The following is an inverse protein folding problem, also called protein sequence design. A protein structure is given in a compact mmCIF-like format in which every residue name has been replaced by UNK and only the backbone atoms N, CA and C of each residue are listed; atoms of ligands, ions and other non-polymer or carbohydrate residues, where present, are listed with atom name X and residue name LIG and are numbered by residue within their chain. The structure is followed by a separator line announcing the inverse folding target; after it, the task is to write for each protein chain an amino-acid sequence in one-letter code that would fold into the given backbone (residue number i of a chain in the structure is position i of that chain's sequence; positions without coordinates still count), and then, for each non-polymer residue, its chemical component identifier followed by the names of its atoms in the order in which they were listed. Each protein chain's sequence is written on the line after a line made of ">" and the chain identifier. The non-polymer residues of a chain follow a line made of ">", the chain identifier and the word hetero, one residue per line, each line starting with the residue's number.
data_IF_952938615046
#
_entry.id   IF_952938615046
#
_cell.length_a   1.000
_cell.length_b   1.000
_cell.length_c   1.000
_cell.angle_alpha   90.00
_cell.angle_beta   90.00
_cell.angle_gamma   90.00
#
_symmetry.space_group_name_H-M   'P 1'
#
loop_
_entity.id
_entity.type
_entity.pdbx_description
1 polymer ?
#
# COMPACT_ATOMS: atom_id res chain seq x y z
N UNK A 1 41.02 -72.59 -9.61
CA UNK A 1 40.14 -71.82 -9.12
C UNK A 1 40.48 -70.34 -8.46
N UNK A 2 39.84 -68.94 -9.03
CA UNK A 2 40.22 -67.89 -8.29
C UNK A 2 39.16 -67.89 -7.39
N UNK A 3 39.77 -67.51 -6.37
CA UNK A 3 38.21 -67.16 -5.00
C UNK A 3 38.07 -65.60 -5.77
N UNK A 4 36.45 -64.94 -5.95
CA UNK A 4 36.32 -63.71 -6.07
C UNK A 4 36.20 -63.11 -4.25
N UNK A 5 36.73 -61.74 -4.15
CA UNK A 5 36.25 -61.68 -2.59
C UNK A 5 35.20 -61.51 -2.25
N UNK A 6 34.54 -61.53 -1.12
CA UNK A 6 33.32 -61.70 -0.57
C UNK A 6 32.75 -60.00 -0.24
N UNK A 7 31.67 -59.79 -1.06
CA UNK A 7 31.18 -58.18 -0.78
C UNK A 7 30.82 -57.72 0.79
N UNK A 8 31.41 -57.38 1.68
CA UNK A 8 30.97 -57.38 3.15
C UNK A 8 30.01 -56.26 2.67
N UNK A 9 29.04 -56.69 3.15
CA UNK A 9 27.65 -55.60 3.40
C UNK A 9 27.72 -55.29 4.49
N UNK A 10 28.46 -54.23 4.84
CA UNK A 10 28.35 -53.57 6.36
C UNK A 10 26.78 -52.52 6.46
N UNK A 11 26.38 -53.12 6.73
CA UNK A 11 24.88 -52.44 7.65
C UNK A 11 25.38 -51.47 8.80
N UNK A 12 24.53 -50.24 8.67
CA UNK A 12 24.19 -49.14 9.06
C UNK A 12 24.20 -49.56 10.51
N UNK A 13 24.57 -48.80 11.39
CA UNK A 13 24.99 -48.48 12.82
C UNK A 13 23.13 -48.65 13.67
N UNK A 14 22.87 -48.93 14.64
CA UNK A 14 21.58 -48.42 14.91
C UNK A 14 21.87 -46.92 15.13
N UNK A 15 22.70 -46.46 16.32
CA UNK A 15 23.26 -45.07 16.60
C UNK A 15 23.56 -44.36 15.60
N UNK A 16 23.88 -44.61 14.30
CA UNK A 16 24.38 -43.95 13.02
C UNK A 16 22.82 -43.51 12.22
N UNK A 17 22.32 -44.74 12.51
CA UNK A 17 20.29 -44.20 12.00
C UNK A 17 19.64 -43.20 13.03
N UNK A 18 19.59 -43.13 14.61
CA UNK A 18 19.54 -42.48 15.34
C UNK A 18 20.20 -40.90 15.09
N UNK A 19 21.25 -40.71 14.91
CA UNK A 19 22.38 -39.63 15.05
C UNK A 19 21.44 -38.74 13.50
N UNK A 20 21.04 -39.27 12.59
CA UNK A 20 21.31 -38.94 10.91
C UNK A 20 19.25 -38.10 11.34
N UNK A 21 18.67 -38.84 11.65
CA UNK A 21 17.20 -38.80 12.47
C UNK A 21 17.50 -37.95 13.01
N UNK A 22 18.19 -37.25 14.24
CA UNK A 22 18.37 -36.09 14.92
C UNK A 22 18.77 -34.77 14.33
N UNK A 23 19.62 -35.17 13.38
CA UNK A 23 20.40 -34.31 12.41
C UNK A 23 19.01 -33.50 11.33
N UNK A 24 18.73 -34.43 10.95
CA UNK A 24 17.27 -34.02 10.17
C UNK A 24 16.51 -33.11 10.68
N UNK A 25 16.14 -33.96 11.93
CA UNK A 25 14.63 -33.03 11.93
C UNK A 25 15.03 -31.69 13.11
N UNK A 26 16.28 -31.64 13.29
CA UNK A 26 17.03 -30.51 13.47
C UNK A 26 17.20 -29.26 12.04
N UNK A 27 16.84 -30.10 11.11
CA UNK A 27 17.55 -29.34 9.75
C UNK A 27 15.99 -28.63 9.46
N UNK A 28 15.02 -29.22 9.46
CA UNK A 28 14.15 -29.52 9.26
C UNK A 28 13.14 -28.40 9.83
N UNK A 29 13.56 -28.37 11.65
CA UNK A 29 12.69 -27.32 12.42
C UNK A 29 13.19 -26.02 12.21
N UNK A 30 14.45 -25.91 11.66
CA UNK A 30 15.43 -24.88 11.24
C UNK A 30 14.69 -23.79 9.88
N UNK A 31 14.57 -25.40 8.62
CA UNK A 31 14.02 -24.55 7.76
C UNK A 31 12.85 -23.68 7.55
N UNK A 32 11.82 -24.19 8.74
CA UNK A 32 10.39 -23.34 8.65
C UNK A 32 10.29 -22.22 8.57
N UNK A 33 11.17 -21.23 9.45
CA UNK A 33 11.38 -19.79 9.75
C UNK A 33 11.50 -18.69 8.79
N UNK A 34 12.22 -19.64 7.60
CA UNK A 34 12.97 -19.46 6.13
C UNK A 34 12.51 -18.55 5.23
N UNK A 35 10.83 -18.80 4.92
CA UNK A 35 10.01 -18.68 3.98
C UNK A 35 9.47 -16.77 3.72
N UNK A 36 9.33 -16.23 4.49
CA UNK A 36 9.28 -14.79 5.28
C UNK A 36 9.44 -13.56 3.89
N UNK A 37 11.03 -14.05 3.18
CA UNK A 37 11.33 -12.63 2.33
C UNK A 37 10.08 -12.31 1.29
N UNK A 38 8.94 -13.53 1.35
CA UNK A 38 8.16 -12.34 0.08
C UNK A 38 6.92 -11.45 0.10
N UNK A 39 6.61 -11.75 2.16
CA UNK A 39 6.32 -10.23 2.35
C UNK A 39 6.65 -9.13 2.22
N UNK A 40 7.91 -8.88 2.49
CA UNK A 40 8.45 -7.69 2.47
C UNK A 40 8.32 -7.19 1.29
N UNK A 41 8.50 -7.79 0.13
CA UNK A 41 8.95 -7.74 -1.10
C UNK A 41 7.32 -7.17 -1.62
N UNK A 42 6.55 -7.42 -1.28
CA UNK A 42 4.62 -6.74 -1.25
C UNK A 42 4.42 -5.65 -0.73
N UNK A 43 5.02 -5.79 0.38
CA UNK A 43 5.09 -4.63 0.74
C UNK A 43 5.54 -3.31 0.93
N UNK A 44 6.81 -3.54 0.35
CA UNK A 44 7.50 -2.75 -0.83
C UNK A 44 7.34 -2.22 -1.99
N UNK A 45 6.72 -3.01 -2.86
CA UNK A 45 6.10 -3.06 -4.04
C UNK A 45 4.64 -2.36 -3.74
N UNK A 46 4.04 -2.66 -3.16
CA UNK A 46 2.23 -1.63 -2.70
C UNK A 46 2.83 -0.06 -2.15
N UNK A 47 3.98 0.14 -1.23
CA UNK A 47 4.22 1.32 -1.11
C UNK A 47 4.92 2.22 -2.64
N UNK A 48 5.35 1.42 -3.60
CA UNK A 48 6.24 2.22 -4.09
C UNK A 48 4.75 2.53 -5.10
N UNK A 49 3.92 1.65 -5.53
CA UNK A 49 2.82 1.97 -6.26
C UNK A 49 2.01 3.03 -5.51
N UNK A 50 1.63 3.21 -4.15
CA UNK A 50 1.11 4.07 -4.08
C UNK A 50 2.32 5.59 -3.96
N UNK A 51 3.56 5.45 -3.72
CA UNK A 51 4.11 6.75 -4.11
C UNK A 51 3.92 6.72 -6.12
N UNK A 52 4.35 6.27 -7.07
CA UNK A 52 3.72 6.48 -8.53
C UNK A 52 2.33 6.82 -8.33
N UNK A 53 1.35 6.45 -7.67
CA UNK A 53 0.23 7.00 -8.26
C UNK A 53 0.02 8.73 -7.32
N UNK A 54 0.48 9.08 -6.22
CA UNK A 54 1.04 10.33 -5.92
C UNK A 54 1.59 11.36 -7.19
N UNK A 55 2.89 10.74 -7.15
CA UNK A 55 3.42 11.55 -8.27
C UNK A 55 2.57 11.99 -9.47
N UNK A 56 1.71 10.76 -10.11
CA UNK A 56 0.78 11.00 -11.21
C UNK A 56 -0.43 11.85 -10.75
N UNK A 57 -0.74 11.40 -9.69
CA UNK A 57 -1.96 12.72 -9.04
C UNK A 57 -1.45 13.79 -8.84
N UNK A 58 -0.01 14.21 -8.54
CA UNK A 58 0.12 15.64 -8.83
C UNK A 58 0.44 16.28 -9.73
N UNK A 59 1.07 15.73 -10.94
CA UNK A 59 1.17 15.88 -12.13
C UNK A 59 -0.55 16.34 -13.09
N UNK A 60 -1.49 14.99 -12.95
CA UNK A 60 -2.44 15.53 -12.90
C UNK A 60 -3.59 16.73 -12.69
N UNK A 61 -3.15 16.79 -11.39
CA UNK A 61 -4.19 17.67 -10.30
C UNK A 61 -3.13 19.15 -11.08
N UNK A 62 -2.41 18.87 -11.22
CA UNK A 62 -1.41 20.72 -11.91
C UNK A 62 -2.01 21.29 -13.32
N UNK A 63 -2.34 20.25 -13.91
CA UNK A 63 -3.00 20.00 -15.59
C UNK A 63 -4.27 20.40 -15.61
N UNK A 64 -4.89 19.57 -14.65
CA UNK A 64 -6.49 19.68 -14.46
C UNK A 64 -7.34 20.45 -13.04
N UNK A 65 -8.50 20.16 -13.39
CA UNK A 65 -9.43 20.91 -12.70
C UNK A 65 -9.55 19.98 -11.32
N UNK A 66 -9.57 18.52 -11.35
CA UNK A 66 -9.72 17.66 -10.86
C UNK A 66 -8.83 16.47 -11.17
N UNK A 67 -8.11 16.41 -10.45
CA UNK A 67 -6.89 15.36 -9.82
C UNK A 67 -6.96 14.44 -9.16
N UNK A 68 -7.87 13.45 -8.59
CA UNK A 68 -8.11 12.94 -7.52
C UNK A 68 -7.54 11.61 -7.35
N UNK A 69 -6.68 10.90 -6.51
CA UNK A 69 -6.17 9.56 -6.52
C UNK A 69 -6.88 8.97 -5.18
N UNK A 70 -7.84 7.78 -5.37
CA UNK A 70 -8.23 6.93 -4.35
C UNK A 70 -7.80 5.73 -4.49
N UNK A 71 -7.32 5.18 -2.96
CA UNK A 71 -6.94 4.00 -2.61
C UNK A 71 -8.18 3.53 -1.67
N UNK A 72 -8.44 2.35 -2.63
CA UNK A 72 -9.10 1.70 -2.07
C UNK A 72 -9.26 -0.06 -1.53
N UNK A 73 -10.34 -0.53 -0.40
CA UNK A 73 -10.05 -1.75 -0.12
C UNK A 73 -11.32 -2.77 -0.04
N UNK A 74 -10.96 -3.75 -0.98
CA UNK A 74 -12.01 -4.73 -0.71
C UNK A 74 -11.09 -5.77 -0.08
N UNK A 75 -12.27 -7.10 0.03
CA UNK A 75 -11.59 -8.56 0.38
C UNK A 75 -10.73 -9.21 -0.78
N UNK A 76 -10.47 -8.73 -1.76
CA UNK A 76 -9.43 -8.97 -2.76
C UNK A 76 -8.64 -8.65 -2.95
N UNK A 77 -8.21 -7.04 -2.50
CA UNK A 77 -7.01 -6.41 -2.66
C UNK A 77 -7.56 -5.11 -2.79
N UNK A 78 -6.59 -4.10 -2.36
CA UNK A 78 -6.11 -2.85 -2.76
C UNK A 78 -5.91 -2.89 -4.01
N UNK A 79 -6.45 -1.35 -4.14
CA UNK A 79 -6.60 -0.98 -5.51
C UNK A 79 -6.45 0.62 -5.53
N UNK A 80 -6.08 1.50 -6.58
CA UNK A 80 -5.80 2.98 -7.18
C UNK A 80 -6.59 2.80 -7.90
N UNK A 81 -7.69 3.83 -7.73
CA UNK A 81 -8.03 4.86 -9.22
C UNK A 81 -7.78 6.21 -9.16
N UNK A 82 -8.15 6.48 -10.14
CA UNK A 82 -8.20 8.65 -10.22
C UNK A 82 -9.43 8.65 -11.25
N UNK A 83 -9.61 9.95 -10.10
CA UNK A 83 -10.98 10.48 -10.86
C UNK A 83 -10.53 11.60 -11.17
N UNK A 84 -10.05 12.14 -12.74
CA UNK A 84 -9.45 13.06 -13.46
C UNK A 84 -10.48 13.96 -14.44
N UNK A 85 -10.52 14.98 -14.03
CA UNK A 85 -11.58 16.14 -15.42
C UNK A 85 -10.62 15.85 -16.43
N UNK A 86 -11.59 15.51 -17.53
CA UNK A 86 -10.74 15.29 -19.08
C UNK A 86 -11.90 16.36 -19.92
N UNK A 87 -12.16 17.77 -19.12
CA UNK A 87 -12.80 18.99 -19.77
C UNK A 87 -14.39 19.01 -20.60
N UNK A 88 -14.52 18.19 -21.76
CA UNK A 88 -15.33 18.53 -22.50
C UNK A 88 -16.29 17.07 -22.29
N UNK A 89 -15.30 16.08 -21.60
CA UNK A 89 -16.39 14.75 -21.27
C UNK A 89 -16.17 14.91 -20.00
N UNK A 90 -16.03 15.53 -18.72
CA UNK A 90 -15.37 16.03 -17.40
C UNK A 90 -14.76 15.09 -16.47
N UNK A 91 -15.62 14.78 -15.38
CA UNK A 91 -14.94 14.41 -14.63
C UNK A 91 -15.23 12.55 -14.99
N UNK A 92 -14.21 11.72 -14.69
CA UNK A 92 -14.55 10.22 -15.26
C UNK A 92 -13.34 9.29 -14.36
N UNK A 93 -13.93 8.50 -13.69
CA UNK A 93 -13.13 7.01 -12.82
C UNK A 93 -12.17 6.74 -14.24
N UNK A 94 -11.14 6.51 -13.80
CA UNK A 94 -10.15 5.67 -14.63
C UNK A 94 -9.66 4.08 -14.25
N UNK A 95 -9.65 3.00 -15.27
CA UNK A 95 -9.25 2.28 -14.69
C UNK A 95 -8.85 1.89 -13.64
N UNK A 96 -9.55 0.80 -12.39
CA UNK A 96 -8.87 0.83 -11.31
C UNK A 96 -7.54 -0.38 -11.74
N UNK A 97 -7.01 -0.12 -10.57
CA UNK A 97 -5.42 -0.94 -10.73
C UNK A 97 -5.03 -1.36 -9.47
N UNK A 98 -5.41 -2.55 -9.29
CA UNK A 98 -4.66 -3.65 -8.00
C UNK A 98 -3.16 -3.30 -7.68
N UNK A 99 -2.88 -2.70 -6.92
CA UNK A 99 -1.78 -2.63 -5.84
C UNK A 99 -1.30 -3.82 -5.26
N UNK A 100 -2.12 -4.64 -4.38
CA UNK A 100 -1.77 -6.19 -3.86
C UNK A 100 -3.18 -6.70 -3.19
N UNK A 101 -3.04 -7.82 -2.28
CA UNK A 101 -3.96 -8.68 -2.26
C UNK A 101 -4.30 -8.29 -0.85
N UNK A 102 -5.61 -8.47 -0.65
CA UNK A 102 -6.53 -8.51 0.70
C UNK A 102 -6.46 -8.39 1.95
N UNK A 103 -5.06 -9.67 1.65
CA UNK A 103 -4.17 -10.24 2.94
C UNK A 103 -3.40 -8.93 3.60
N UNK A 104 -2.87 -8.19 3.01
CA UNK A 104 -1.88 -6.76 3.56
C UNK A 104 -2.53 -5.96 4.22
N UNK A 105 -2.09 -5.22 4.79
CA UNK A 105 -2.73 -4.76 6.08
C UNK A 105 -2.16 -2.97 5.38
N UNK A 106 -3.35 -2.18 5.01
CA UNK A 106 -2.93 -0.26 4.62
C UNK A 106 -3.47 0.19 5.97
N UNK A 107 -2.90 1.06 6.09
CA UNK A 107 -3.62 1.84 7.10
C UNK A 107 -2.86 3.37 7.06
N UNK A 108 -3.51 4.49 7.10
CA UNK A 108 -2.94 5.79 7.40
C UNK A 108 -3.35 6.50 8.69
N UNK A 109 -2.17 7.46 8.88
CA UNK A 109 -2.65 8.28 9.88
C UNK A 109 -2.51 9.62 9.26
N UNK A 110 -3.91 10.61 10.16
CA UNK A 110 -3.69 12.15 10.03
C UNK A 110 -2.79 12.52 11.09
N UNK A 111 -3.50 13.91 10.29
CA UNK A 111 -2.71 15.38 11.00
C UNK A 111 -2.94 15.10 13.30
N UNK A 112 -4.19 14.59 13.33
CA UNK A 112 -5.25 14.56 14.51
C UNK A 112 -4.24 13.17 15.29
N UNK A 113 -3.34 12.28 14.52
CA UNK A 113 -3.07 11.29 15.27
C UNK A 113 -3.94 10.13 15.01
N UNK A 114 -4.72 10.37 14.31
CA UNK A 114 -6.25 8.99 14.44
C UNK A 114 -5.43 8.14 13.30
N UNK A 115 -5.22 7.21 13.77
CA UNK A 115 -4.82 5.83 12.81
C UNK A 115 -6.31 5.36 11.86
N UNK A 116 -6.39 5.50 10.79
CA UNK A 116 -7.52 4.28 10.01
C UNK A 116 -7.18 3.14 9.73
N UNK A 117 -8.07 1.94 9.81
CA UNK A 117 -7.60 0.70 9.33
C UNK A 117 -8.27 0.67 8.21
N UNK A 118 -7.96 0.62 6.45
CA UNK A 118 -8.70 0.35 5.52
C UNK A 118 -9.26 -0.80 5.27
N UNK A 119 -8.93 -1.76 6.11
CA UNK A 119 -9.45 -3.16 6.27
C UNK A 119 -10.69 -3.72 6.93
N UNK A 120 -10.67 -2.37 7.84
CA UNK A 120 -11.72 -2.13 8.92
C UNK A 120 -13.30 -1.97 8.65
N UNK A 121 -14.43 -2.38 9.27
CA UNK A 121 -15.58 -1.64 8.71
C UNK A 121 -15.60 -0.11 9.45
N UNK A 122 -15.97 0.99 8.38
CA UNK A 122 -16.13 2.08 8.85
C UNK A 122 -15.42 3.18 7.65
N UNK A 123 -14.52 2.83 7.01
CA UNK A 123 -13.80 3.37 6.05
C UNK A 123 -12.97 2.57 4.96
N UNK A 124 -13.25 2.10 4.74
CA UNK A 124 -12.53 1.80 3.22
C UNK A 124 -11.29 1.61 2.23
N UNK A 125 -11.54 3.53 1.99
CA UNK A 125 -11.01 4.03 0.94
C UNK A 125 -10.33 5.89 1.95
N UNK A 126 -9.30 5.81 1.09
CA UNK A 126 -8.10 7.35 1.26
C UNK A 126 -8.18 7.97 -0.30
N UNK A 127 -8.88 9.28 -0.14
CA UNK A 127 -9.11 9.83 -1.01
C UNK A 127 -7.87 11.41 -1.10
N UNK A 128 -6.87 11.22 -2.08
CA UNK A 128 -5.84 12.50 -2.04
C UNK A 128 -5.75 13.18 -3.07
N UNK A 129 -5.45 14.42 -3.17
CA UNK A 129 -5.07 15.25 -4.25
C UNK A 129 -4.02 16.69 -3.36
N UNK A 130 -3.76 17.36 -4.38
CA UNK A 130 -3.05 18.64 -4.62
C UNK A 130 -3.47 19.78 -4.71
N UNK A 131 -3.23 20.85 -4.11
CA UNK A 131 -3.38 22.15 -4.61
C UNK A 131 -2.67 22.33 -5.89
N UNK A 132 -3.42 22.86 -6.62
CA UNK A 132 -2.63 22.99 -7.72
C UNK A 132 -1.88 24.36 -8.15
N UNK A 133 -2.56 25.51 -6.98
CA UNK A 133 -1.44 26.88 -7.03
C UNK A 133 0.07 26.73 -6.11
N UNK A 134 -0.20 25.85 -5.26
CA UNK A 134 1.23 25.84 -4.09
C UNK A 134 1.91 24.17 -4.48
N UNK A 135 0.84 23.35 -5.19
CA UNK A 135 1.89 22.10 -5.58
C UNK A 135 1.66 21.18 -4.10
N UNK A 136 1.41 21.41 -2.87
CA UNK A 136 0.99 21.13 -1.85
C UNK A 136 -0.24 20.00 -1.56
N UNK A 137 0.03 18.72 -0.84
CA UNK A 137 -1.60 18.63 -0.34
C UNK A 137 -2.81 18.69 0.12
N UNK A 138 -3.92 18.56 -0.41
CA UNK A 138 -4.84 19.11 0.25
C UNK A 138 -5.45 18.14 1.47
N UNK A 139 -5.74 18.61 2.61
CA UNK A 139 -6.89 17.76 3.43
C UNK A 139 -7.56 16.27 2.57
N UNK A 140 -7.40 15.42 3.67
CA UNK A 140 -8.07 13.90 3.47
C UNK A 140 -9.77 13.99 2.31
N UNK A 141 -10.16 13.95 1.15
CA UNK A 141 -11.33 14.37 0.70
C UNK A 141 -12.71 13.53 0.70
N UNK A 142 -13.35 13.94 1.63
CA UNK A 142 -14.40 13.65 1.94
C UNK A 142 -14.89 12.18 1.06
N UNK A 143 -15.24 12.55 -0.16
CA UNK A 143 -15.79 12.04 -1.54
C UNK A 143 -15.24 12.38 -2.63
N UNK A 144 -15.21 11.85 -3.48
CA UNK A 144 -14.61 11.65 -5.03
C UNK A 144 -16.00 12.98 -5.84
N UNK A 145 -15.87 13.68 -6.48
CA UNK A 145 -16.55 14.78 -7.04
C UNK A 145 -16.82 14.11 -8.40
N UNK A 146 -17.82 14.07 -8.89
CA UNK A 146 -18.47 14.03 -9.82
C UNK A 146 -19.18 14.97 -10.68
N UNK A 147 -18.72 14.84 -12.50
CA UNK A 147 -19.11 15.83 -13.43
C UNK A 147 -20.18 16.59 -13.12
N UNK A 148 -21.33 16.06 -12.49
CA UNK A 148 -22.38 16.93 -12.22
C UNK A 148 -22.62 17.89 -11.36
N UNK A 149 -21.76 17.58 -10.23
CA UNK A 149 -21.73 18.27 -8.98
C UNK A 149 -20.75 19.70 -9.27
N UNK A 150 -19.25 19.26 -9.79
CA UNK A 150 -18.28 20.36 -10.45
C UNK A 150 -19.09 21.12 -11.23
N UNK A 151 -20.20 21.00 -11.96
CA UNK A 151 -20.79 22.21 -13.33
C UNK A 151 -22.04 22.87 -12.35
N UNK A 152 -21.62 22.05 -11.53
CA UNK A 152 -23.69 23.29 -10.74
C UNK A 152 -22.32 24.15 -9.80
N UNK A 153 -21.39 23.85 -9.37
CA UNK A 153 -20.97 24.72 -8.49
C UNK A 153 -20.34 26.03 -9.26
N UNK A 154 -19.43 25.36 -10.49
CA UNK A 154 -19.00 25.90 -11.34
C UNK A 154 -20.27 27.10 -12.13
N UNK A 155 -21.23 27.35 -12.26
CA UNK A 155 -22.27 27.80 -12.85
C UNK A 155 -22.59 28.70 -12.00
N UNK A 156 -22.20 28.43 -10.65
CA UNK A 156 -22.95 28.92 -9.70
C UNK A 156 -22.11 30.03 -9.74
N UNK A 157 -20.50 29.90 -10.15
CA UNK A 157 -19.36 30.90 -9.91
C UNK A 157 -18.65 30.89 -8.90
N UNK A 158 -19.02 29.62 -8.20
CA UNK A 158 -17.81 28.94 -6.74
C UNK A 158 -16.42 27.85 -7.66
N UNK A 159 -15.53 28.31 -6.70
CA UNK A 159 -14.59 27.42 -6.91
C UNK A 159 -14.76 26.13 -7.20
N UNK A 160 -13.99 25.09 -7.48
CA UNK A 160 -14.06 23.64 -7.24
C UNK A 160 -14.09 22.85 -6.11
N UNK A 161 -14.89 21.60 -6.01
CA UNK A 161 -15.55 21.89 -4.54
C UNK A 161 -14.77 20.49 -4.02
N UNK A 162 -13.62 20.98 -3.97
CA UNK A 162 -12.16 19.92 -3.42
C UNK A 162 -12.58 20.63 -1.79
N UNK A 163 -11.90 19.74 -0.94
CA UNK A 163 -11.71 20.05 0.71
C UNK A 163 -10.25 20.79 0.69
N UNK A 164 -10.20 21.94 1.27
CA UNK A 164 -9.68 22.41 0.85
C UNK A 164 -10.04 23.14 2.96
N UNK A 165 -8.55 23.94 3.34
CA UNK A 165 -8.50 24.19 4.70
C UNK A 165 -9.93 25.58 5.40
N UNK A 166 -10.55 26.31 4.18
CA UNK A 166 -11.12 26.97 4.05
C UNK A 166 -12.69 26.57 4.33
N UNK A 167 -12.65 25.35 3.49
CA UNK A 167 -13.95 24.80 3.79
C UNK A 167 -14.22 23.21 3.86
N UNK A 168 -12.98 22.98 4.49
CA UNK A 168 -13.25 21.66 5.47
C UNK A 168 -12.27 21.14 6.59
N UNK A 169 -13.31 20.46 7.23
CA UNK A 169 -12.48 20.38 8.51
C UNK A 169 -11.75 18.87 8.37
N UNK A 170 -11.61 18.11 7.74
CA UNK A 170 -10.85 17.59 7.20
C UNK A 170 -9.34 17.12 7.64
N UNK A 171 -8.82 16.28 8.42
CA UNK A 171 -7.30 16.21 8.27
C UNK A 171 -6.39 16.03 7.27
N UNK A 172 -5.19 16.47 7.36
CA UNK A 172 -4.48 15.82 6.28
C UNK A 172 -3.52 14.53 6.53
N UNK A 173 -3.53 13.33 5.82
CA UNK A 173 -2.75 12.22 5.43
C UNK A 173 -1.14 12.69 6.03
N UNK A 174 -0.59 11.91 7.03
CA UNK A 174 0.78 12.67 7.65
C UNK A 174 1.43 11.54 7.27
N UNK A 175 0.64 10.22 6.99
CA UNK A 175 1.72 8.77 6.60
C UNK A 175 0.47 7.72 6.58
N UNK A 176 0.86 6.90 5.60
CA UNK A 176 0.62 5.74 4.91
C UNK A 176 1.23 4.11 5.26
N UNK A 177 0.55 3.52 6.15
CA UNK A 177 0.97 2.67 6.52
C UNK A 177 1.07 1.57 5.90
N UNK A 178 2.30 0.51 5.37
CA UNK A 178 1.58 -0.60 4.59
C UNK A 178 2.46 -1.58 5.07
N UNK A 179 1.70 -2.71 5.93
CA UNK A 179 2.19 -4.05 6.84
C UNK A 179 2.59 -4.84 6.20
N UNK A 180 3.53 -5.37 5.82
CA UNK A 180 4.05 -6.56 5.68
C UNK A 180 4.26 -7.83 6.90
N UNK A 181 4.33 -9.00 6.61
CA UNK A 181 4.38 -9.83 7.40
C UNK A 181 5.55 -10.09 7.98
N UNK A 182 5.49 -10.12 9.54
CA UNK A 182 6.53 -9.89 10.68
C UNK A 182 7.05 -8.35 10.39
N UNK A 183 8.21 -8.09 10.37
CA UNK A 183 8.68 -6.72 10.94
C UNK A 183 9.42 -6.04 9.72
N UNK A 184 8.42 -6.23 8.43
CA UNK A 184 8.73 -5.92 7.01
C UNK A 184 7.72 -4.73 6.81
N UNK A 185 7.24 -3.52 7.42
CA UNK A 185 6.72 -2.88 7.36
C UNK A 185 7.42 -1.55 6.10
N UNK A 186 6.38 -0.51 5.58
CA UNK A 186 6.65 0.49 4.75
C UNK A 186 5.75 1.88 5.01
N UNK A 187 6.79 2.75 5.68
CA UNK A 187 5.85 3.80 5.60
C UNK A 187 6.25 4.97 4.56
N UNK A 188 5.21 5.50 4.14
CA UNK A 188 5.13 6.83 3.29
C UNK A 188 4.54 7.91 4.17
N UNK A 189 6.21 8.65 4.36
CA UNK A 189 5.67 9.81 5.33
C UNK A 189 5.33 11.11 4.18
N UNK A 190 4.13 11.72 4.15
CA UNK A 190 3.36 12.77 3.48
C UNK A 190 3.97 13.93 4.23
N UNK A 191 4.52 15.29 3.32
CA UNK A 191 4.84 16.34 3.52
C UNK A 191 3.97 17.74 3.25
N UNK A 192 2.73 17.76 3.58
CA UNK A 192 1.91 18.96 3.43
C UNK A 192 2.30 19.98 2.71
N UNK A 193 3.01 20.93 2.87
CA UNK A 193 3.63 22.53 2.24
C UNK A 193 3.62 21.57 1.02
N UNK A 194 4.65 20.56 0.84
CA UNK A 194 5.99 20.61 -0.64
C UNK A 194 4.65 18.99 -1.42
N UNK A 195 3.78 18.93 -1.15
CA UNK A 195 3.29 18.02 -1.84
C UNK A 195 4.61 16.84 -2.24
N UNK A 196 5.07 16.64 -0.89
CA UNK A 196 6.17 15.32 -1.23
C UNK A 196 6.00 14.37 -0.54
N UNK A 197 6.70 13.30 -0.68
CA UNK A 197 6.74 12.02 0.39
C UNK A 197 8.23 11.56 0.16
N UNK A 198 8.03 10.43 1.57
CA UNK A 198 9.28 9.48 1.02
C UNK A 198 8.48 8.63 1.97
N UNK A 199 9.46 7.45 1.11
CA UNK A 199 9.28 5.85 1.70
C UNK A 199 10.49 5.13 2.28
N UNK A 200 10.18 4.77 3.71
CA UNK A 200 10.97 4.27 4.71
C UNK A 200 10.69 3.01 5.28
N UNK A 201 11.46 2.25 5.84
CA UNK A 201 11.03 0.52 6.33
C UNK A 201 10.60 1.47 7.98
N UNK A 202 9.43 0.80 8.34
CA UNK A 202 9.02 1.03 9.83
C UNK A 202 9.33 0.06 10.71
N UNK A 203 9.88 0.53 11.90
CA UNK A 203 10.13 -0.21 12.54
C UNK A 203 9.08 -0.35 13.29
N UNK A 204 8.41 -2.07 13.68
CA UNK A 204 7.49 -1.65 14.44
C UNK A 204 7.72 -1.81 16.07
N UNK A 205 7.17 -0.95 16.90
CA UNK A 205 7.49 -0.73 18.32
C UNK A 205 7.25 -1.92 18.98
N UNK A 206 7.92 -3.12 19.54
CA UNK A 206 7.79 -3.93 20.02
C UNK A 206 7.30 -4.05 21.27
#
# INVERSE_FOLDING_TARGET
>A
MKQLPEKKNRGFTLIEMTVILAIFAILLAVLVPSLDPVAGFRANRAAISIGAALDRTKTEAMDRLVGEMRLSWTSDGYYISYYLDRGKTGVREEQSEKITSGRMKISYTDSNGTTVNLWEDGTNELILTYDRSTGGFLPIQSRVWEQKDILKMLSDGEDIPLDRPENSTQPYCEKITVHGGGQRTRIITLFQDTGKYTISAGKDAS
#
